data_IF_929424259418
#
_entry.id   IF_929424259418
#
_cell.length_a   1.000
_cell.length_b   1.000
_cell.length_c   1.000
_cell.angle_alpha   90.00
_cell.angle_beta   90.00
_cell.angle_gamma   90.00
#
_symmetry.space_group_name_H-M   'P 1'
#
loop_
_entity.id
_entity.type
_entity.pdbx_description
1 polymer ?
#
# COMPACT_ATOMS: atom_id res chain seq x y z
N UNK A 1 3.35 35.24 -19.70
CA UNK A 1 2.22 35.42 -18.87
C UNK A 1 1.94 33.91 -17.85
N UNK A 2 2.23 34.47 -16.78
CA UNK A 2 2.60 33.37 -15.39
C UNK A 2 1.33 32.90 -14.90
N UNK A 3 1.17 31.38 -14.83
CA UNK A 3 0.19 30.14 -14.85
C UNK A 3 0.44 30.38 -13.28
N UNK A 4 -0.18 31.07 -12.36
CA UNK A 4 0.15 30.66 -11.14
C UNK A 4 -0.18 29.59 -10.77
N UNK A 5 0.44 28.54 -10.65
CA UNK A 5 -0.41 27.06 -9.95
C UNK A 5 -0.78 27.13 -8.66
N UNK A 6 -1.72 26.90 -8.13
CA UNK A 6 -2.47 27.15 -6.90
C UNK A 6 -2.57 25.60 -6.51
N UNK A 7 -0.90 24.91 -5.70
CA UNK A 7 -0.88 23.47 -5.82
C UNK A 7 -2.13 22.58 -5.31
N UNK A 8 -2.79 23.59 -4.48
CA UNK A 8 -3.88 23.06 -3.60
C UNK A 8 -5.42 23.06 -4.02
N UNK A 9 -5.59 23.84 -5.21
CA UNK A 9 -6.90 24.07 -5.87
C UNK A 9 -6.40 22.94 -7.33
N UNK A 10 -5.40 22.70 -7.94
CA UNK A 10 -5.20 22.09 -9.36
C UNK A 10 -5.59 20.62 -8.47
N UNK A 11 -4.98 20.13 -7.33
CA UNK A 11 -5.50 18.82 -6.60
C UNK A 11 -6.75 18.38 -6.27
N UNK A 12 -7.75 19.60 -6.16
CA UNK A 12 -9.09 19.01 -6.28
C UNK A 12 -9.79 19.23 -7.14
N UNK A 13 -9.67 19.49 -8.65
CA UNK A 13 -9.92 19.38 -9.86
C UNK A 13 -9.79 18.27 -10.74
N UNK A 14 -8.96 17.40 -10.22
CA UNK A 14 -8.83 15.94 -10.49
C UNK A 14 -8.83 14.74 -9.67
N UNK A 15 -9.82 14.71 -8.86
CA UNK A 15 -10.47 13.92 -7.95
C UNK A 15 -10.84 12.84 -8.19
N UNK A 16 -10.58 11.52 -8.93
CA UNK A 16 -11.37 10.66 -8.69
C UNK A 16 -12.57 10.65 -7.91
N UNK A 17 -13.79 10.00 -8.59
CA UNK A 17 -15.59 9.63 -7.61
C UNK A 17 -15.31 8.58 -6.89
N UNK A 18 -15.06 8.80 -5.49
CA UNK A 18 -15.10 7.46 -4.71
C UNK A 18 -16.53 6.63 -4.24
N UNK A 19 -17.73 7.26 -4.71
CA UNK A 19 -18.72 6.85 -5.04
C UNK A 19 -19.46 5.20 -4.78
N UNK A 20 -18.64 4.69 -6.18
CA UNK A 20 -18.99 3.53 -6.54
C UNK A 20 -17.67 2.48 -5.51
N UNK A 21 -17.16 2.54 -5.15
CA UNK A 21 -16.29 2.17 -4.27
C UNK A 21 -16.96 1.81 -2.90
N UNK A 22 -18.04 2.72 -2.42
CA UNK A 22 -18.14 2.90 -0.96
C UNK A 22 -19.53 1.93 -1.01
N UNK A 23 -19.90 1.92 -2.03
CA UNK A 23 -21.57 1.20 -2.80
C UNK A 23 -21.05 -0.23 -2.97
N UNK A 24 -19.59 -0.31 -3.09
CA UNK A 24 -19.47 -1.97 -3.63
C UNK A 24 -19.38 -2.78 -1.99
N UNK A 25 -19.83 -4.47 -2.91
CA UNK A 25 -19.56 -4.92 -1.51
C UNK A 25 -18.30 -5.87 -1.89
N UNK A 26 -17.41 -5.43 -2.46
CA UNK A 26 -15.97 -6.10 -2.82
C UNK A 26 -15.30 -5.98 -1.45
N UNK A 27 -14.63 -6.82 -0.98
CA UNK A 27 -14.15 -7.00 0.20
C UNK A 27 -12.22 -6.54 0.07
N UNK A 28 -12.12 -5.30 0.78
CA UNK A 28 -11.12 -4.56 1.08
C UNK A 28 -10.58 -4.93 2.60
N UNK A 29 -8.76 -5.63 1.96
CA UNK A 29 -7.74 -6.52 2.60
C UNK A 29 -6.68 -5.33 2.14
N UNK A 30 -6.10 -4.83 3.71
CA UNK A 30 -4.82 -4.20 4.11
C UNK A 30 -3.72 -5.01 4.09
N UNK A 31 -2.43 -5.24 3.16
CA UNK A 31 -1.51 -6.21 3.76
C UNK A 31 -0.71 -4.83 4.03
N UNK A 32 -0.11 -4.35 5.46
CA UNK A 32 0.89 -3.99 6.01
C UNK A 32 2.14 -4.59 6.65
N UNK A 33 2.87 -4.09 6.63
CA UNK A 33 4.23 -4.52 6.90
C UNK A 33 5.28 -3.90 6.43
N UNK A 34 6.77 -3.72 7.09
CA UNK A 34 7.47 -3.34 7.08
C UNK A 34 8.27 -3.53 5.59
N UNK A 35 9.37 -2.35 5.10
CA UNK A 35 9.29 -2.55 3.62
C UNK A 35 10.73 -3.76 3.63
N UNK A 36 10.58 -4.58 2.24
CA UNK A 36 11.52 -6.21 2.48
C UNK A 36 10.50 -7.27 3.14
N UNK A 37 9.74 -7.37 3.65
CA UNK A 37 8.74 -7.75 4.60
C UNK A 37 8.48 -9.26 3.30
N UNK A 38 8.02 -8.61 2.85
CA UNK A 38 7.78 -9.78 1.46
C UNK A 38 6.03 -9.45 1.04
N UNK A 39 5.71 -8.23 1.16
CA UNK A 39 4.25 -8.48 0.95
C UNK A 39 3.82 -7.96 -0.54
N UNK A 40 5.15 -7.95 -1.69
CA UNK A 40 4.86 -7.96 -2.91
C UNK A 40 4.46 -9.87 -3.01
N UNK A 41 5.34 -10.43 -3.03
CA UNK A 41 5.51 -12.23 -3.23
C UNK A 41 4.16 -12.83 -2.68
N UNK A 42 4.03 -12.16 -1.27
CA UNK A 42 2.55 -12.69 -0.33
C UNK A 42 1.42 -12.27 -1.22
N UNK A 43 1.02 -10.74 -1.71
CA UNK A 43 0.15 -10.16 -2.21
C UNK A 43 0.12 -11.01 -3.75
N UNK A 44 0.91 -11.34 -4.45
CA UNK A 44 0.45 -12.25 -5.82
C UNK A 44 -0.07 -13.25 -5.37
N UNK A 45 0.83 -14.27 -4.63
CA UNK A 45 0.09 -15.23 -4.52
C UNK A 45 -1.76 -15.24 -3.81
N UNK A 46 -1.65 -14.22 -3.07
CA UNK A 46 -3.02 -14.16 -2.38
C UNK A 46 -4.00 -13.44 -3.34
N UNK A 47 -3.83 -12.77 -4.39
CA UNK A 47 -4.68 -12.21 -5.58
C UNK A 47 -4.73 -12.98 -6.15
N UNK A 48 -4.25 -14.10 -6.72
CA UNK A 48 -4.56 -15.28 -7.58
C UNK A 48 -5.24 -16.36 -7.17
N UNK A 49 -4.97 -16.15 -5.66
CA UNK A 49 -5.93 -17.72 -5.31
C UNK A 49 -7.33 -17.30 -4.82
N UNK A 50 -7.51 -15.94 -4.47
CA UNK A 50 -9.10 -15.43 -4.52
C UNK A 50 -9.51 -14.62 -5.13
N UNK A 51 -9.26 -14.58 -6.48
CA UNK A 51 -9.72 -13.89 -7.44
C UNK A 51 -9.61 -12.09 -7.22
N UNK A 52 -9.09 -11.74 -6.64
CA UNK A 52 -8.52 -10.48 -5.94
C UNK A 52 -7.98 -9.38 -6.85
N UNK A 53 -8.00 -8.37 -6.92
CA UNK A 53 -7.26 -7.33 -7.41
C UNK A 53 -6.27 -7.14 -6.61
N UNK A 54 -4.82 -7.04 -7.09
CA UNK A 54 -3.68 -7.05 -6.14
C UNK A 54 -3.86 -5.41 -6.39
N UNK A 55 -3.25 -4.26 -5.29
CA UNK A 55 -3.40 -2.49 -5.84
C UNK A 55 -2.29 -2.83 -4.62
N UNK A 56 -0.86 -2.76 -5.71
CA UNK A 56 0.43 -1.97 -4.96
C UNK A 56 0.86 -0.39 -5.13
N UNK A 57 0.81 0.75 -3.84
CA UNK A 57 0.97 1.78 -4.23
C UNK A 57 2.51 2.05 -4.50
N UNK A 58 3.31 0.91 -4.51
CA UNK A 58 4.62 0.88 -5.21
C UNK A 58 4.73 1.01 -6.50
N UNK A 59 3.72 0.20 -7.28
CA UNK A 59 3.44 -0.52 -8.52
C UNK A 59 3.41 0.90 -9.59
N UNK A 60 2.29 1.14 -9.18
CA UNK A 60 1.24 2.73 -9.61
C UNK A 60 2.66 4.01 -8.90
N UNK A 61 3.24 4.23 -8.17
CA UNK A 61 3.81 5.08 -8.48
C UNK A 61 5.08 5.09 -9.35
N UNK A 62 5.46 3.28 -9.59
CA UNK A 62 6.99 3.03 -10.67
C UNK A 62 6.10 3.09 -12.12
N UNK A 63 4.74 3.58 -12.11
CA UNK A 63 4.20 3.17 -13.86
C UNK A 63 3.91 4.76 -13.65
N UNK A 64 3.69 5.10 -13.05
CA UNK A 64 3.71 7.25 -12.95
C UNK A 64 4.64 7.76 -13.38
N UNK A 65 6.07 7.07 -12.15
CA UNK A 65 7.07 7.51 -13.08
C UNK A 65 7.96 7.01 -14.25
N UNK A 66 6.79 6.06 -14.49
CA UNK A 66 8.18 5.93 -15.82
C UNK A 66 6.87 6.29 -17.52
N UNK A 67 5.83 7.03 -17.01
CA UNK A 67 5.35 8.42 -18.18
C UNK A 67 5.99 9.55 -17.91
N UNK A 68 7.09 9.63 -17.29
CA UNK A 68 7.99 10.94 -17.48
C UNK A 68 7.09 12.26 -17.27
N UNK A 69 5.84 11.95 -16.61
CA UNK A 69 5.37 13.66 -16.03
C UNK A 69 5.47 14.10 -15.34
N UNK A 70 5.13 15.72 -14.85
CA UNK A 70 5.65 16.35 -13.68
C UNK A 70 5.06 15.91 -12.63
N UNK A 71 4.33 15.23 -12.65
CA UNK A 71 3.30 14.19 -11.11
C UNK A 71 4.56 13.15 -11.08
N UNK A 72 4.79 12.46 -12.55
CA UNK A 72 5.77 11.61 -12.12
C UNK A 72 6.90 12.00 -11.66
N UNK A 73 7.75 12.84 -11.95
CA UNK A 73 9.24 13.46 -11.87
C UNK A 73 8.62 13.41 -9.74
N UNK A 74 7.96 14.21 -9.62
CA UNK A 74 7.75 14.80 -8.14
C UNK A 74 6.92 13.28 -7.33
N UNK A 75 6.72 11.99 -8.19
CA UNK A 75 6.56 10.88 -7.04
C UNK A 75 7.71 10.37 -7.08
N UNK A 76 8.69 10.27 -8.28
CA UNK A 76 10.19 9.96 -7.89
C UNK A 76 10.95 10.33 -7.10
N UNK A 77 11.13 12.18 -6.72
CA UNK A 77 11.81 12.45 -5.65
C UNK A 77 11.48 12.00 -4.61
N UNK A 78 10.22 11.78 -4.14
CA UNK A 78 9.84 11.33 -2.75
C UNK A 78 10.71 10.21 -2.51
N UNK A 79 10.26 8.54 -3.69
CA UNK A 79 10.74 7.59 -3.46
C UNK A 79 12.05 7.56 -3.49
N UNK A 80 12.92 7.78 -4.45
CA UNK A 80 14.41 8.22 -4.03
C UNK A 80 14.78 8.42 -2.78
N UNK A 81 14.20 9.22 -2.28
CA UNK A 81 14.37 9.73 -0.81
C UNK A 81 13.56 9.01 0.58
N UNK A 82 13.05 7.69 -0.10
CA UNK A 82 11.98 6.94 0.74
C UNK A 82 10.89 7.09 2.11
N UNK A 83 10.49 8.85 1.25
CA UNK A 83 9.38 9.87 2.32
C UNK A 83 8.25 9.29 1.56
N UNK A 84 7.25 9.64 2.47
CA UNK A 84 6.19 9.24 2.18
C UNK A 84 5.42 10.22 1.40
N UNK A 85 4.54 9.87 -0.28
CA UNK A 85 3.65 11.28 -0.36
C UNK A 85 2.55 11.60 0.48
N UNK A 86 2.02 12.81 0.32
CA UNK A 86 0.87 13.09 1.25
C UNK A 86 -0.61 12.46 0.84
N UNK A 87 -1.28 12.33 2.05
CA UNK A 87 -2.36 11.23 2.21
C UNK A 87 -3.29 11.56 1.10
N UNK A 88 -3.67 12.71 0.58
CA UNK A 88 -4.66 12.71 -0.35
C UNK A 88 -4.30 12.47 -1.40
N UNK A 89 -2.95 12.26 -2.07
CA UNK A 89 -2.59 12.01 -3.55
C UNK A 89 -2.34 10.15 -3.51
N UNK A 90 -1.96 9.40 -1.95
CA UNK A 90 -1.97 7.94 -2.09
C UNK A 90 -3.46 7.51 -2.26
N UNK A 91 -4.42 7.93 -1.85
CA UNK A 91 -5.78 7.49 -1.94
C UNK A 91 -6.45 7.98 -3.10
N UNK A 92 -6.19 8.65 -3.54
CA UNK A 92 -6.27 9.22 -5.09
C UNK A 92 -5.56 8.19 -6.14
N UNK A 93 -4.68 7.91 -6.35
CA UNK A 93 -4.14 6.79 -6.47
C UNK A 93 -4.95 5.76 -6.71
N UNK A 94 -4.99 5.60 -5.65
CA UNK A 94 -5.92 4.32 -5.16
C UNK A 94 -6.86 4.22 -5.53
N UNK A 95 -7.72 5.21 -5.03
CA UNK A 95 -9.23 5.01 -5.95
C UNK A 95 -9.52 5.09 -7.14
N UNK A 96 -8.62 5.62 -7.63
CA UNK A 96 -8.54 5.50 -9.38
C UNK A 96 -8.03 4.48 -9.57
N UNK A 97 -7.22 3.46 -9.47
CA UNK A 97 -6.52 2.01 -9.48
C UNK A 97 -7.63 1.33 -8.94
N UNK A 98 -8.89 1.27 -8.57
CA UNK A 98 -9.55 0.50 -8.16
C UNK A 98 -11.20 0.44 -8.82
N UNK A 99 -11.12 1.95 -9.33
CA UNK A 99 -12.33 2.37 -9.99
C UNK A 99 -11.70 1.55 -11.66
N UNK A 100 -10.67 1.22 -11.94
CA UNK A 100 -10.46 0.62 -13.26
C UNK A 100 -11.10 -1.35 -13.28
N UNK A 101 -11.36 -1.53 -12.09
CA UNK A 101 -12.06 -2.90 -11.93
C UNK A 101 -13.23 -2.97 -10.88
N UNK A 102 -14.24 -2.27 -11.50
CA UNK A 102 -15.74 -1.94 -10.73
C UNK A 102 -16.50 -3.24 -10.03
N UNK A 103 -16.49 -4.38 -10.80
CA UNK A 103 -16.89 -5.74 -10.74
C UNK A 103 -16.09 -6.41 -9.71
N UNK A 104 -14.32 -5.98 -9.10
CA UNK A 104 -13.78 -6.80 -8.07
C UNK A 104 -14.28 -7.63 -7.06
N UNK A 105 -14.18 -9.14 -7.01
CA UNK A 105 -14.82 -9.60 -5.42
C UNK A 105 -14.04 -8.98 -4.56
N UNK A 106 -12.86 -8.56 -4.47
CA UNK A 106 -12.13 -7.84 -3.45
C UNK A 106 -10.81 -7.18 -3.85
N UNK A 107 -10.40 -6.54 -2.84
CA UNK A 107 -9.23 -5.43 -3.21
C UNK A 107 -8.14 -5.62 -1.84
N UNK A 108 -7.18 -6.36 -2.79
CA UNK A 108 -5.79 -6.78 -2.08
C UNK A 108 -4.61 -5.24 -1.80
N UNK A 109 -4.87 -4.53 -0.90
CA UNK A 109 -3.76 -3.43 -1.07
C UNK A 109 -2.89 -3.69 -0.55
N UNK A 110 -1.57 -3.42 -0.72
CA UNK A 110 -0.24 -3.75 -0.09
C UNK A 110 0.50 -2.18 0.14
N UNK A 111 0.81 -2.14 1.19
CA UNK A 111 1.86 -0.59 1.00
C UNK A 111 1.27 0.53 1.39
N UNK A 112 0.26 0.42 2.01
CA UNK A 112 -0.69 1.03 2.34
C UNK A 112 -1.80 0.59 3.74
N UNK A 113 -2.19 1.69 4.78
CA UNK A 113 -1.90 2.66 5.06
C UNK A 113 -0.44 2.55 5.25
N UNK A 114 0.14 3.94 5.48
CA UNK A 114 1.61 4.20 5.37
C UNK A 114 1.84 4.70 6.71
N UNK A 115 0.46 5.62 7.03
CA UNK A 115 0.37 6.90 8.66
C UNK A 115 -1.02 7.11 8.92
N UNK A 116 -1.13 7.47 9.81
CA UNK A 116 -3.01 7.77 10.28
C UNK A 116 -3.39 8.34 9.37
N UNK A 117 -2.70 9.58 9.00
CA UNK A 117 -3.60 10.51 7.70
C UNK A 117 -3.92 9.76 6.44
N UNK A 118 -3.73 8.87 5.82
CA UNK A 118 -3.73 7.71 4.89
C UNK A 118 -4.97 6.91 5.08
N UNK A 119 -5.17 6.19 6.21
CA UNK A 119 -5.87 5.19 7.12
C UNK A 119 -7.34 6.11 7.00
N UNK A 120 -7.24 7.13 8.11
CA UNK A 120 -8.69 7.86 8.25
C UNK A 120 -9.22 8.60 7.20
N UNK A 121 -8.11 8.89 5.74
CA UNK A 121 -8.74 9.43 4.89
C UNK A 121 -9.40 8.38 3.63
N UNK A 122 -8.74 7.26 3.66
CA UNK A 122 -9.46 6.48 3.04
C UNK A 122 -10.38 6.27 3.67
N UNK A 123 -10.77 5.51 4.89
CA UNK A 123 -11.84 5.09 5.62
C UNK A 123 -13.30 5.76 5.22
N UNK A 124 -12.85 7.53 5.58
CA UNK A 124 -13.76 8.35 5.13
C UNK A 124 -14.20 8.49 3.32
N UNK A 125 -13.47 8.38 2.47
CA UNK A 125 -13.88 8.89 1.14
C UNK A 125 -14.06 7.30 0.04
N UNK A 126 -13.60 6.15 1.14
CA UNK A 126 -13.80 4.96 0.74
C UNK A 126 -14.51 4.18 1.17
N UNK A 127 -14.26 3.10 2.22
CA UNK A 127 -14.52 2.57 3.07
C UNK A 127 -13.74 1.91 4.40
N UNK A 128 -13.88 1.62 5.40
CA UNK A 128 -13.09 0.83 6.30
C UNK A 128 -12.28 -0.53 5.94
N UNK A 129 -11.26 -0.58 6.09
CA UNK A 129 -11.07 -2.27 5.43
C UNK A 129 -11.24 -3.50 6.12
N UNK A 130 -12.41 -4.42 5.49
CA UNK A 130 -12.58 -5.62 6.18
C UNK A 130 -11.25 -6.39 7.27
N UNK A 131 -10.21 -6.55 6.56
CA UNK A 131 -9.09 -6.65 7.45
C UNK A 131 -7.98 -6.55 7.17
N UNK A 132 -7.03 -6.39 8.26
CA UNK A 132 -5.41 -5.80 8.41
C UNK A 132 -4.89 -6.90 8.42
N UNK A 133 -4.14 -7.51 7.21
CA UNK A 133 -2.62 -8.35 7.51
C UNK A 133 -1.71 -7.78 7.71
N UNK A 134 -1.02 -7.83 9.01
CA UNK A 134 0.33 -6.85 9.75
C UNK A 134 1.13 -7.60 9.55
N UNK A 135 1.81 -8.11 8.44
CA UNK A 135 3.15 -8.53 8.62
C UNK A 135 4.49 -8.32 9.26
N UNK A 136 4.38 -8.72 10.46
CA UNK A 136 5.83 -8.40 11.27
C UNK A 136 7.17 -8.90 10.74
N UNK A 137 8.45 -8.12 11.27
CA UNK A 137 9.87 -8.96 11.27
C UNK A 137 10.75 -7.73 11.96
N UNK A 138 11.59 -8.18 12.36
CA UNK A 138 13.06 -7.34 13.34
C UNK A 138 13.41 -6.31 12.03
N UNK A 139 13.66 -5.48 12.56
CA UNK A 139 14.47 -4.55 12.04
C UNK A 139 15.45 -4.57 10.96
N UNK A 140 16.44 -5.73 11.66
CA UNK A 140 17.44 -6.29 10.69
C UNK A 140 17.10 -7.37 9.87
N UNK A 141 16.05 -8.33 9.82
CA UNK A 141 15.43 -8.34 8.71
C UNK A 141 15.24 -8.03 7.91
N UNK A 142 14.46 -7.18 7.72
CA UNK A 142 14.22 -5.73 6.87
C UNK A 142 15.30 -5.22 6.31
N UNK A 143 16.45 -4.72 7.01
CA UNK A 143 17.23 -4.21 6.32
C UNK A 143 18.31 -5.00 5.25
N UNK A 144 18.42 -6.74 5.98
CA UNK A 144 19.23 -7.80 4.60
C UNK A 144 18.90 -7.70 3.64
N UNK A 145 17.13 -8.16 3.95
CA UNK A 145 16.22 -8.56 2.36
C UNK A 145 16.22 -7.08 1.64
N UNK A 146 16.08 -5.81 2.01
CA UNK A 146 16.52 -4.95 1.22
C UNK A 146 17.57 -4.76 0.69
N UNK A 147 18.43 -4.82 1.52
CA UNK A 147 20.34 -4.82 0.85
C UNK A 147 20.16 -6.07 -0.32
N UNK A 148 19.92 -6.80 -0.01
CA UNK A 148 19.87 -8.16 -0.85
C UNK A 148 19.00 -7.45 -2.21
N UNK A 149 17.82 -7.16 -2.05
CA UNK A 149 17.30 -6.67 -3.23
C UNK A 149 17.86 -5.39 -3.72
N UNK A 150 18.20 -4.98 -3.39
CA UNK A 150 18.58 -3.78 -4.02
C UNK A 150 19.84 -4.28 -4.76
N UNK A 151 20.53 -5.05 -4.94
CA UNK A 151 21.47 -5.71 -5.78
C UNK A 151 20.86 -6.21 -6.93
N UNK A 152 19.84 -6.95 -6.13
CA UNK A 152 19.42 -7.80 -7.23
C UNK A 152 18.55 -7.55 -8.01
N UNK A 153 17.57 -6.05 -8.21
CA UNK A 153 16.65 -5.18 -8.96
C UNK A 153 17.25 -4.51 -9.27
N UNK A 154 18.38 -3.86 -8.91
CA UNK A 154 19.08 -2.39 -9.32
C UNK A 154 17.37 -1.10 -9.38
N UNK A 155 16.69 -1.19 -8.50
CA UNK A 155 15.37 -0.17 -8.85
C UNK A 155 16.14 1.00 -8.10
N UNK A 156 15.85 2.08 -8.82
CA UNK A 156 16.28 3.20 -8.08
C UNK A 156 15.87 4.13 -7.15
N UNK A 157 14.85 3.47 -6.42
CA UNK A 157 14.20 3.60 -4.90
C UNK A 157 15.08 2.81 -4.19
N UNK A 158 16.36 2.15 -4.34
CA UNK A 158 16.90 1.06 -3.57
C UNK A 158 17.45 1.54 -2.81
N UNK A 159 18.08 3.25 -3.03
CA UNK A 159 19.35 3.23 -2.53
C UNK A 159 19.16 3.43 -0.93
N UNK A 160 20.89 3.36 -0.53
CA UNK A 160 21.28 3.13 1.41
C UNK A 160 20.04 3.96 1.87
N UNK A 161 19.85 5.20 1.31
CA UNK A 161 19.32 6.27 1.66
C UNK A 161 17.35 5.99 1.82
N UNK A 162 17.37 5.88 0.77
CA UNK A 162 15.73 5.36 0.08
C UNK A 162 15.38 4.49 1.36
N UNK A 163 16.80 2.77 1.40
CA UNK A 163 16.31 2.00 2.49
C UNK A 163 15.98 2.34 4.01
N UNK A 164 17.05 3.45 4.63
CA UNK A 164 17.39 3.73 5.74
C UNK A 164 15.62 4.36 6.29
N UNK A 165 15.54 5.47 5.35
CA UNK A 165 14.26 6.54 5.66
C UNK A 165 13.13 5.54 5.75
N UNK A 166 12.76 4.67 4.56
CA UNK A 166 11.75 3.56 4.49
C UNK A 166 11.42 2.61 6.08
N UNK A 167 12.70 2.43 6.31
CA UNK A 167 12.57 1.74 7.58
C UNK A 167 12.03 2.41 8.92
N UNK A 168 12.85 3.93 8.84
CA UNK A 168 12.46 4.30 9.62
C UNK A 168 11.32 5.14 9.99
N UNK A 169 10.73 5.44 8.73
CA UNK A 169 9.75 5.98 8.26
C UNK A 169 7.98 4.85 8.81
N UNK A 170 8.45 3.58 8.50
CA UNK A 170 7.90 2.89 8.77
C UNK A 170 7.13 2.18 10.84
N UNK A 171 8.51 2.52 10.99
CA UNK A 171 8.53 2.16 12.49
C UNK A 171 7.81 3.29 13.27
N UNK A 172 8.13 4.47 12.59
CA UNK A 172 7.66 5.54 13.32
C UNK A 172 6.38 5.81 13.68
N UNK A 173 5.68 5.49 11.98
CA UNK A 173 4.30 5.87 11.49
C UNK A 173 3.57 3.99 11.92
N UNK A 174 3.55 3.07 11.85
CA UNK A 174 3.75 1.72 12.48
C UNK A 174 2.03 2.05 13.13
N UNK A 175 1.80 2.79 14.12
CA UNK A 175 1.14 2.99 15.17
C UNK A 175 -0.12 3.55 14.37
N UNK A 176 0.31 4.77 14.01
CA UNK A 176 -0.98 5.62 13.20
C UNK A 176 -1.32 4.57 12.27
N UNK A 177 -0.72 4.44 11.53
CA UNK A 177 -1.29 3.62 10.43
C UNK A 177 -2.51 2.58 10.56
N UNK A 178 -2.24 1.46 11.70
CA UNK A 178 -3.23 0.54 12.26
C UNK A 178 -4.08 1.00 12.83
N UNK A 179 -3.72 1.82 13.79
CA UNK A 179 -4.82 2.38 15.26
C UNK A 179 -6.10 2.04 14.99
N UNK A 180 -6.37 3.38 13.61
CA UNK A 180 -8.06 3.56 12.93
C UNK A 180 -8.38 2.24 12.88
N UNK A 181 -7.90 1.25 12.29
CA UNK A 181 -8.70 0.15 12.53
C UNK A 181 -8.07 -1.35 12.59
N UNK A 182 -8.03 -1.04 14.25
CA UNK A 182 -6.77 -1.93 14.77
C UNK A 182 -7.34 -3.45 15.38
N UNK A 183 -8.99 -3.05 15.35
CA UNK A 183 -10.22 -4.06 15.80
C UNK A 183 -9.91 -5.15 14.68
N UNK A 184 -9.74 -5.05 13.43
CA UNK A 184 -9.80 -6.21 12.20
C UNK A 184 -8.41 -6.40 11.82
N UNK A 185 -7.56 -6.41 12.73
CA UNK A 185 -6.16 -6.19 12.16
C UNK A 185 -5.56 -8.03 12.98
N UNK A 186 -5.09 -8.77 12.41
CA UNK A 186 -4.10 -9.77 12.32
C UNK A 186 -2.90 -9.96 12.47
N UNK A 187 -1.96 -10.39 13.56
CA UNK A 187 -0.32 -10.34 13.26
C UNK A 187 -0.11 -11.61 12.77
N UNK A 188 0.47 -11.01 11.85
CA UNK A 188 1.47 -12.70 10.96
C UNK A 188 3.24 -12.62 11.26
N UNK A 189 3.98 -13.54 11.70
CA UNK A 189 5.51 -13.69 11.44
C UNK A 189 5.64 -13.98 10.51
N UNK A 190 6.28 -12.72 9.80
CA UNK A 190 7.14 -13.00 8.50
C UNK A 190 8.51 -13.49 8.67
N UNK A 191 9.10 -13.66 9.51
CA UNK A 191 10.95 -14.62 9.52
C UNK A 191 10.44 -15.79 9.58
N UNK A 192 9.08 -16.86 9.31
CA UNK A 192 8.89 -18.11 8.94
C UNK A 192 9.04 -17.89 7.47
N UNK A 193 8.62 -19.46 7.17
CA UNK A 193 8.96 -19.70 6.03
C UNK A 193 7.96 -18.57 4.99
N UNK A 194 7.84 -18.44 3.58
CA UNK A 194 6.90 -18.23 2.90
C UNK A 194 5.71 -18.96 2.88
N UNK A 195 5.92 -20.25 2.77
CA UNK A 195 4.21 -21.19 2.67
C UNK A 195 3.39 -21.05 3.97
N UNK A 196 4.71 -20.70 4.68
CA UNK A 196 3.70 -21.06 6.44
C UNK A 196 3.05 -19.51 6.34
N UNK A 197 3.98 -18.37 6.28
CA UNK A 197 2.92 -16.99 5.79
C UNK A 197 1.92 -16.56 4.70
N UNK A 198 1.89 -17.64 3.63
CA UNK A 198 1.07 -17.94 3.23
C UNK A 198 -0.42 -18.67 3.29
N UNK A 199 0.15 -19.70 4.30
CA UNK A 199 -1.44 -20.54 4.81
C UNK A 199 -2.03 -19.89 5.81
N UNK A 200 -1.74 -18.86 6.83
CA UNK A 200 -1.79 -18.27 7.16
C UNK A 200 -2.77 -17.97 7.07
N UNK A 201 -1.93 -16.58 6.23
CA UNK A 201 -3.23 -15.33 5.67
C UNK A 201 -3.62 -16.38 4.19
N UNK A 202 -4.09 -17.30 4.26
CA UNK A 202 -5.15 -17.99 3.28
C UNK A 202 -6.46 -17.76 4.36
N UNK A 203 -5.51 -18.82 5.94
CA UNK A 203 -6.97 -18.64 6.24
C UNK A 203 -7.61 -18.05 7.28
N UNK A 204 -6.65 -16.44 7.29
CA UNK A 204 -7.40 -15.57 8.48
C UNK A 204 -8.56 -15.17 6.82
N UNK A 205 -8.19 -15.07 5.83
CA UNK A 205 -8.98 -14.43 3.98
C UNK A 205 -10.36 -15.61 4.28
N UNK A 206 -10.03 -16.74 4.37
CA UNK A 206 -11.19 -17.36 4.42
C UNK A 206 -12.40 -17.41 5.31
N UNK A 207 -11.67 -17.09 6.98
CA UNK A 207 -12.76 -16.65 7.90
C UNK A 207 -13.48 -15.31 7.74
N UNK A 208 -12.95 -14.56 6.71
CA UNK A 208 -13.72 -13.35 6.37
C UNK A 208 -14.90 -13.82 5.63
N UNK A 209 -14.28 -14.27 4.24
CA UNK A 209 -15.44 -14.96 3.28
C UNK A 209 -16.08 -15.96 3.87
N UNK A 210 -16.41 -16.44 4.59
CA UNK A 210 -17.07 -17.26 5.40
C UNK A 210 -18.39 -16.24 6.51
N UNK A 211 -17.99 -15.26 6.80
CA UNK A 211 -18.56 -14.21 7.55
C UNK A 211 -20.11 -13.43 6.58
N UNK A 212 -19.84 -13.28 5.30
CA UNK A 212 -20.79 -12.89 4.02
C UNK A 212 -21.85 -13.61 3.53
#
# INVERSE_FOLDING_TARGET
>A
MGICFNKEKDLRRDRADPRPLRSSRAIVIFVVGGPGVGKNTLGKKLALKFNFVLVSISAILREEVAKGTEKGHLYKSFMEQGDLLPAVMVVQLLVRKMLDYPDANGYLIIGFPRDKKQAVLFNTEVKPPDLIINLYARKSVLQKRLVQRAVETLQFDDTEEAIRNRITNYFVNLKGAIMPNRIVMKMVDAEVGIEEVYSVTCGLIEEILMKE
#
